data_IF_416233646187
#
_entry.id   IF_416233646187
#
_cell.length_a   1.000
_cell.length_b   1.000
_cell.length_c   1.000
_cell.angle_alpha   90.00
_cell.angle_beta   90.00
_cell.angle_gamma   90.00
#
_symmetry.space_group_name_H-M   'P 1'
#
loop_
_entity.id
_entity.type
_entity.pdbx_description
1 polymer ?
#
# COMPACT_ATOMS: atom_id res chain seq x y z
N UNK A 1 -11.81 2.24 -5.51
CA UNK A 1 -10.79 2.82 -4.40
C UNK A 1 -9.98 2.18 -4.36
N UNK A 2 -8.68 3.10 -3.84
CA UNK A 2 -7.45 2.17 -3.93
C UNK A 2 -7.34 2.30 -2.47
N UNK A 3 -5.60 1.28 -2.08
CA UNK A 3 -4.88 1.40 -1.26
C UNK A 3 -3.69 1.58 -1.95
N UNK A 4 -2.79 2.76 -0.88
CA UNK A 4 -1.79 3.77 -1.61
C UNK A 4 -0.89 2.66 -0.97
N UNK A 5 0.49 2.01 -1.43
CA UNK A 5 1.77 1.54 -1.29
C UNK A 5 2.55 3.37 -0.81
N UNK A 6 3.52 2.86 0.31
CA UNK A 6 4.68 4.16 -0.21
C UNK A 6 5.87 4.80 -1.10
N UNK A 7 5.61 3.62 -2.29
CA UNK A 7 6.42 3.86 -3.84
C UNK A 7 5.29 4.77 -4.44
N UNK A 8 3.81 4.46 -4.52
CA UNK A 8 3.08 5.75 -5.17
C UNK A 8 3.33 7.03 -4.52
N UNK A 9 3.14 6.93 -3.09
CA UNK A 9 3.36 8.42 -2.29
C UNK A 9 4.22 8.65 -2.05
N UNK A 10 5.70 8.79 -2.35
CA UNK A 10 6.95 9.16 -2.58
C UNK A 10 6.85 9.44 -4.14
N UNK A 11 6.35 8.82 -5.18
CA UNK A 11 6.17 9.43 -6.50
C UNK A 11 4.87 10.59 -6.74
N UNK A 12 3.83 10.39 -6.00
CA UNK A 12 3.05 11.56 -6.31
C UNK A 12 3.46 12.81 -5.43
N UNK A 13 4.54 12.42 -4.36
CA UNK A 13 5.10 14.13 -3.37
C UNK A 13 6.08 14.83 -4.76
N UNK A 14 6.64 14.02 -5.31
CA UNK A 14 7.67 14.37 -5.78
C UNK A 14 7.79 14.80 -7.38
N UNK A 15 6.55 14.45 -8.39
CA UNK A 15 6.47 14.76 -9.33
C UNK A 15 4.53 15.15 -9.93
N UNK A 16 5.01 16.93 -9.85
CA UNK A 16 3.63 17.58 -10.16
C UNK A 16 2.70 16.91 -10.78
N UNK A 17 2.99 16.37 -11.93
CA UNK A 17 2.19 15.42 -12.97
C UNK A 17 1.23 14.98 -12.91
N UNK A 18 1.82 13.66 -11.88
CA UNK A 18 1.71 12.26 -11.19
C UNK A 18 0.27 13.13 -9.86
N UNK A 19 1.40 13.94 -9.00
CA UNK A 19 0.47 14.93 -8.03
C UNK A 19 -1.23 15.14 -8.64
N UNK A 20 -0.96 16.07 -9.79
CA UNK A 20 -2.40 16.62 -10.60
C UNK A 20 -3.31 15.70 -10.87
N UNK A 21 -3.07 14.65 -11.88
CA UNK A 21 -3.89 13.22 -12.15
C UNK A 21 -4.60 12.60 -11.04
N UNK A 22 -3.76 12.54 -9.90
CA UNK A 22 -4.40 11.76 -8.49
C UNK A 22 -5.14 12.42 -7.42
N UNK A 23 -4.97 13.58 -7.54
CA UNK A 23 -5.02 14.66 -6.52
C UNK A 23 -6.87 14.62 -6.75
N UNK A 24 -7.88 14.71 -7.93
CA UNK A 24 -9.27 14.51 -7.93
C UNK A 24 -9.60 13.20 -7.07
N UNK A 25 -8.73 12.12 -7.35
CA UNK A 25 -9.18 10.71 -6.39
C UNK A 25 -8.92 10.93 -5.27
N UNK A 26 -7.39 11.32 -4.39
CA UNK A 26 -7.16 11.65 -2.92
C UNK A 26 -7.80 12.59 -2.60
N UNK A 27 -8.76 13.47 -2.96
CA UNK A 27 -9.66 15.26 -2.74
C UNK A 27 -10.89 13.88 -2.34
N UNK A 28 -11.16 13.17 -3.32
CA UNK A 28 -12.91 12.58 -3.38
C UNK A 28 -12.59 11.38 -1.56
N UNK A 29 -11.40 11.22 -1.13
CA UNK A 29 -11.26 10.00 -0.73
C UNK A 29 -10.87 8.94 -0.80
N UNK A 30 -11.03 8.60 -2.33
CA UNK A 30 -10.95 7.17 -3.21
C UNK A 30 -9.52 6.77 -3.22
N UNK A 31 -8.63 6.81 -2.63
CA UNK A 31 -7.17 6.76 -2.46
C UNK A 31 -6.96 6.73 -0.65
N UNK A 32 -6.99 5.09 0.34
CA UNK A 32 -6.69 4.95 1.27
C UNK A 32 -5.22 4.77 1.53
N UNK A 33 -5.09 4.67 2.84
CA UNK A 33 -4.09 4.00 3.34
C UNK A 33 -4.09 3.17 4.80
N UNK A 34 -3.32 2.05 4.88
CA UNK A 34 -3.48 1.26 6.15
C UNK A 34 -2.11 1.83 7.43
N UNK A 35 -2.65 1.07 8.42
CA UNK A 35 -1.38 1.05 9.43
C UNK A 35 -0.13 0.80 8.94
N UNK A 36 0.31 -1.05 8.79
CA UNK A 36 1.27 -1.10 8.22
C UNK A 36 2.14 -0.48 7.35
N UNK A 37 1.27 0.46 6.12
CA UNK A 37 2.65 1.16 5.51
C UNK A 37 2.57 2.44 6.00
N UNK A 38 1.31 2.95 6.75
CA UNK A 38 2.22 4.37 7.26
C UNK A 38 3.21 3.99 8.76
N UNK A 39 2.98 2.87 9.09
CA UNK A 39 4.15 2.60 10.13
C UNK A 39 5.34 2.21 9.13
N UNK A 40 5.52 1.42 8.41
CA UNK A 40 6.76 1.91 7.49
C UNK A 40 7.07 3.12 6.84
N UNK A 41 6.63 4.11 6.25
CA UNK A 41 6.56 5.23 6.11
C UNK A 41 7.24 5.95 7.26
N UNK A 42 6.83 6.28 8.37
CA UNK A 42 6.93 6.71 9.30
C UNK A 42 8.76 6.55 9.46
N UNK A 43 9.34 4.81 9.49
CA UNK A 43 10.04 4.61 10.11
C UNK A 43 11.42 5.86 8.98
N UNK A 44 11.04 6.30 8.20
CA UNK A 44 11.72 7.24 7.32
C UNK A 44 11.91 8.61 8.16
N UNK A 45 11.05 8.87 8.89
CA UNK A 45 11.03 10.12 9.94
C UNK A 45 12.55 10.38 10.44
N UNK A 46 13.28 11.80 10.08
CA UNK A 46 14.55 12.02 10.75
C UNK A 46 14.54 12.79 11.85
N UNK A 47 13.14 12.99 12.68
CA UNK A 47 13.03 13.54 13.79
C UNK A 47 11.79 13.84 13.80
N UNK A 48 11.03 14.09 15.47
CA UNK A 48 9.74 13.95 15.93
C UNK A 48 8.46 14.60 14.91
N UNK A 49 9.22 16.49 14.46
CA UNK A 49 8.35 16.84 14.39
C UNK A 49 8.26 16.55 12.53
N UNK A 50 9.00 15.81 11.78
CA UNK A 50 8.63 15.29 10.96
C UNK A 50 7.91 13.86 11.14
N UNK A 51 8.40 13.23 11.96
CA UNK A 51 7.41 12.22 11.98
C UNK A 51 5.99 12.27 12.48
N UNK A 52 5.16 13.67 13.18
CA UNK A 52 4.15 14.04 13.41
C UNK A 52 3.36 15.01 12.07
N UNK A 53 4.64 15.56 11.41
CA UNK A 53 3.88 16.23 10.11
C UNK A 53 3.36 15.09 9.04
N UNK A 54 4.07 14.55 8.79
CA UNK A 54 4.04 13.09 7.99
C UNK A 54 2.95 12.33 8.62
N UNK A 55 2.27 11.95 9.58
CA UNK A 55 1.61 11.22 10.65
C UNK A 55 0.03 12.17 10.33
N UNK A 56 0.40 13.81 10.35
CA UNK A 56 -0.67 14.70 10.36
C UNK A 56 -1.46 14.86 8.93
N UNK A 57 -0.38 14.50 7.75
CA UNK A 57 -0.45 14.58 6.26
C UNK A 57 -1.46 13.61 5.75
N UNK A 58 -0.61 12.22 6.36
CA UNK A 58 -1.66 10.92 5.80
C UNK A 58 -2.66 11.12 6.73
N UNK A 59 -3.32 11.39 7.59
CA UNK A 59 -4.56 11.19 8.33
C UNK A 59 -5.57 11.96 7.94
N UNK A 60 -4.88 12.92 7.05
CA UNK A 60 -5.98 14.13 6.40
C UNK A 60 -6.32 14.08 4.86
N UNK A 61 -4.97 12.98 4.45
CA UNK A 61 -5.79 13.18 3.01
C UNK A 61 -5.94 11.75 2.34
N UNK A 62 -5.53 10.82 3.45
CA UNK A 62 -5.72 9.11 3.40
C UNK A 62 -6.60 8.82 4.15
N UNK A 63 -8.03 8.17 4.17
CA UNK A 63 -9.05 7.57 4.57
C UNK A 63 -8.21 6.53 4.92
N UNK A 64 -8.40 5.99 6.48
CA UNK A 64 -7.86 4.86 7.36
C UNK A 64 -8.66 3.29 6.62
N UNK A 65 -8.06 2.75 6.39
CA UNK A 65 -8.46 1.21 5.83
C UNK A 65 -8.48 0.28 6.75
N UNK A 66 -9.34 -0.43 7.48
CA UNK A 66 -9.37 -1.37 8.45
C UNK A 66 -8.60 -2.49 8.13
N UNK A 67 -8.11 -3.00 9.10
CA UNK A 67 -7.25 -3.93 9.32
C UNK A 67 -8.14 -5.30 10.12
N UNK A 68 -8.84 -6.68 9.11
CA UNK A 68 -9.52 -7.34 9.83
C UNK A 68 -8.19 -8.34 11.11
N UNK A 69 -8.54 -9.00 11.47
CA UNK A 69 -8.03 -10.25 12.47
C UNK A 69 -7.81 -11.19 11.43
N UNK A 70 -8.48 -11.39 10.48
CA UNK A 70 -7.94 -12.70 9.61
C UNK A 70 -6.58 -11.89 8.09
N UNK A 71 -6.45 -10.82 8.29
CA UNK A 71 -5.17 -10.99 7.88
C UNK A 71 -3.99 -11.54 7.58
N UNK A 72 -3.27 -11.98 9.03
CA UNK A 72 -2.68 -13.16 8.99
C UNK A 72 -2.80 -14.28 8.51
N UNK A 73 -3.81 -15.27 8.38
CA UNK A 73 -4.02 -16.02 7.84
C UNK A 73 -4.29 -15.84 6.09
N UNK A 74 -4.46 -14.68 5.69
CA UNK A 74 -4.55 -14.33 4.61
C UNK A 74 -3.19 -14.27 4.45
N UNK A 75 -2.14 -13.45 4.72
CA UNK A 75 -0.19 -13.65 4.70
C UNK A 75 0.15 -14.84 4.61
N UNK A 76 -0.40 -15.61 5.79
CA UNK A 76 0.17 -16.85 6.05
C UNK A 76 0.16 -17.49 4.59
N UNK A 77 -1.07 -18.01 4.13
CA UNK A 77 -1.64 -18.47 2.85
C UNK A 77 -0.96 -18.09 1.00
N UNK A 78 -0.74 -16.76 1.16
CA UNK A 78 -0.05 -15.86 0.30
C UNK A 78 1.11 -16.02 0.38
N UNK A 79 2.01 -16.10 1.48
CA UNK A 79 3.40 -16.14 1.80
C UNK A 79 3.79 -17.83 0.89
N UNK A 80 2.68 -18.74 1.54
CA UNK A 80 3.15 -20.00 0.90
C UNK A 80 2.88 -20.21 -0.28
N UNK A 81 1.80 -19.39 -1.25
CA UNK A 81 2.05 -19.64 -2.29
C UNK A 81 3.07 -18.96 -3.31
N UNK A 82 3.67 -18.00 -3.03
CA UNK A 82 4.48 -17.34 -3.35
C UNK A 82 6.06 -17.91 -2.68
N UNK A 83 6.03 -18.84 -2.01
CA UNK A 83 7.17 -20.43 -1.90
C UNK A 83 7.08 -21.20 -2.89
N UNK A 84 5.85 -21.31 -2.80
CA UNK A 84 5.71 -22.17 -3.95
C UNK A 84 6.02 -22.41 -5.31
N UNK A 85 5.68 -20.98 -5.70
CA UNK A 85 6.25 -20.50 -6.77
C UNK A 85 7.52 -19.73 -7.16
N UNK A 86 8.40 -20.19 -6.27
CA UNK A 86 9.45 -19.14 -6.28
C UNK A 86 9.68 -17.82 -6.27
N UNK A 87 8.71 -17.11 -5.99
CA UNK A 87 8.44 -15.86 -6.24
C UNK A 87 8.79 -14.84 -4.52
N UNK A 88 8.83 -15.51 -3.34
CA UNK A 88 8.81 -14.80 -1.94
C UNK A 88 9.88 -13.77 -1.87
N UNK A 89 10.91 -13.77 -2.40
CA UNK A 89 12.42 -12.86 -2.09
C UNK A 89 11.85 -11.40 -2.52
N UNK A 90 11.19 -11.49 -3.03
CA UNK A 90 10.65 -10.07 -3.53
C UNK A 90 9.92 -9.23 -2.80
N UNK A 91 9.15 -9.85 -2.30
CA UNK A 91 7.90 -9.26 -1.26
C UNK A 91 8.56 -9.09 0.56
N UNK A 92 8.55 -7.92 1.06
CA UNK A 92 8.74 -7.46 2.14
C UNK A 92 7.22 -8.18 3.03
N UNK A 93 7.21 -7.93 4.15
CA UNK A 93 5.70 -8.32 4.96
C UNK A 93 5.03 -7.52 4.74
N UNK A 94 5.58 -6.71 4.67
CA UNK A 94 4.83 -5.11 4.81
C UNK A 94 4.05 -4.74 3.49
N UNK A 95 4.65 -5.66 2.04
CA UNK A 95 4.21 -5.92 1.31
C UNK A 95 3.01 -6.77 0.94
N UNK A 96 3.25 -8.08 1.53
CA UNK A 96 2.08 -8.83 1.73
C UNK A 96 0.54 -8.44 2.65
N UNK A 97 1.49 -7.73 3.30
CA UNK A 97 0.18 -6.87 4.10
C UNK A 97 -0.64 -6.16 3.63
N UNK A 98 0.01 -4.84 3.05
CA UNK A 98 -0.69 -4.29 2.04
C UNK A 98 -1.64 -5.11 1.15
N UNK A 99 -0.95 -6.11 0.27
CA UNK A 99 -1.98 -6.87 -0.75
C UNK A 99 -3.14 -7.96 0.37
N UNK A 100 -2.74 -8.20 1.09
CA UNK A 100 -3.93 -8.95 2.15
C UNK A 100 -5.00 -7.91 2.40
N UNK A 101 -4.82 -6.63 3.13
CA UNK A 101 -5.60 -5.71 3.16
C UNK A 101 -6.15 -5.09 2.07
N UNK A 102 -5.27 -5.09 1.29
CA UNK A 102 -6.67 -4.35 -0.25
C UNK A 102 -7.53 -5.40 -0.96
N UNK A 103 -6.80 -6.72 -0.85
CA UNK A 103 -8.10 -7.97 -1.31
C UNK A 103 -9.29 -7.74 -0.07
N UNK A 104 -9.08 -8.03 1.03
CA UNK A 104 -9.88 -8.12 1.98
C UNK A 104 -11.06 -7.16 1.55
N UNK A 105 -10.48 -5.53 1.77
CA UNK A 105 -11.58 -4.70 1.34
C UNK A 105 -11.79 -4.67 -0.40
N UNK A 106 -11.07 -5.37 -1.32
CA UNK A 106 -12.30 -4.88 -2.36
C UNK A 106 -11.39 -3.92 -3.23
N UNK A 107 -10.33 -3.67 -2.76
CA UNK A 107 -9.33 -2.51 -3.57
C UNK A 107 -8.46 -2.62 -4.26
N UNK A 108 -7.91 -1.60 -5.02
CA UNK A 108 -6.78 -2.02 -5.96
C UNK A 108 -5.55 -1.12 -4.94
N UNK A 109 -4.27 -1.95 -5.35
CA UNK A 109 -3.21 -1.78 -4.58
C UNK A 109 -2.56 -0.31 -5.91
N UNK A 110 -2.36 0.67 -5.18
CA UNK A 110 -2.04 1.65 -5.95
C UNK A 110 -0.18 1.96 -5.70
N UNK A 111 0.56 2.23 -6.80
CA UNK A 111 2.02 1.65 -6.52
C UNK A 111 2.91 1.72 -7.30
N UNK A 112 4.19 1.90 -7.14
CA UNK A 112 5.61 2.35 -8.32
C UNK A 112 6.42 1.18 -8.19
N UNK A 113 5.90 -0.09 -7.69
CA UNK A 113 6.78 -1.39 -7.46
C UNK A 113 6.21 -2.51 -8.54
N UNK A 114 7.55 -2.77 -9.03
CA UNK A 114 6.96 -3.82 -9.89
C UNK A 114 6.57 -4.91 -8.86
N UNK A 115 7.26 -5.57 -7.59
CA UNK A 115 6.64 -6.68 -6.85
C UNK A 115 5.12 -6.99 -6.55
N UNK A 116 4.27 -5.82 -7.01
CA UNK A 116 3.25 -6.07 -6.53
C UNK A 116 2.50 -6.40 -7.98
N UNK A 117 2.97 -5.52 -9.21
CA UNK A 117 2.63 -6.57 -10.11
C UNK A 117 2.77 -8.16 -10.42
N UNK A 118 4.14 -8.67 -10.04
CA UNK A 118 4.21 -10.14 -9.46
C UNK A 118 3.57 -10.98 -8.58
N UNK A 119 2.89 -10.03 -7.61
CA UNK A 119 1.83 -10.32 -6.46
C UNK A 119 0.99 -10.75 -7.37
N UNK A 120 0.19 -10.09 -8.05
CA UNK A 120 -1.36 -9.90 -8.44
C UNK A 120 -0.86 -11.01 -10.14
N UNK A 121 -0.19 -11.86 -10.12
CA UNK A 121 0.43 -12.42 -11.24
C UNK A 121 -0.04 -13.93 -10.36
N UNK A 122 0.45 -14.41 -9.03
CA UNK A 122 -0.05 -15.28 -7.89
C UNK A 122 -0.68 -15.30 -7.55
N UNK A 123 -1.20 -14.26 -6.98
CA UNK A 123 -2.24 -14.35 -5.86
C UNK A 123 -3.88 -13.46 -6.35
N UNK A 124 -4.33 -14.07 -7.01
CA UNK A 124 -5.71 -14.43 -7.69
C UNK A 124 -6.71 -13.40 -7.28
N UNK A 125 -6.80 -12.71 -5.89
CA UNK A 125 -7.52 -11.88 -5.12
C UNK A 125 -6.74 -10.31 -5.68
N UNK A 126 -5.48 -10.10 -5.39
CA UNK A 126 -4.79 -8.94 -5.62
C UNK A 126 -4.57 -8.41 -6.86
N UNK A 127 -5.39 -7.29 -6.56
CA UNK A 127 -5.47 -6.35 -7.63
C UNK A 127 -4.38 -5.39 -7.98
N UNK A 128 -3.97 -4.85 -8.57
CA UNK A 128 -2.73 -3.59 -8.49
C UNK A 128 -3.11 -2.84 -9.67
N UNK A 129 -2.70 -1.56 -9.04
CA UNK A 129 -2.38 -0.21 -10.20
C UNK A 129 -0.88 0.36 -10.20
N UNK A 130 -0.50 1.21 -11.23
CA UNK A 130 0.77 1.27 -11.12
C UNK A 130 0.01 3.04 -11.49
N UNK A 131 1.33 3.80 -10.57
CA UNK A 131 0.63 5.54 -10.55
C UNK A 131 1.17 5.65 -11.88
#
# INVERSE_FOLDING_TARGET
MYLIDSSALWLIQRDDVIREHWRPAIEAGEVGSCAPQRIELLRSARHVTEYEEITRDLATHYPDIPVSKSIWRWTDAAQHALVRAGAIRAFSLVDLLICGIAAQNGLVVLHDDRDFQTAAEHLTDVRQRRV
#
